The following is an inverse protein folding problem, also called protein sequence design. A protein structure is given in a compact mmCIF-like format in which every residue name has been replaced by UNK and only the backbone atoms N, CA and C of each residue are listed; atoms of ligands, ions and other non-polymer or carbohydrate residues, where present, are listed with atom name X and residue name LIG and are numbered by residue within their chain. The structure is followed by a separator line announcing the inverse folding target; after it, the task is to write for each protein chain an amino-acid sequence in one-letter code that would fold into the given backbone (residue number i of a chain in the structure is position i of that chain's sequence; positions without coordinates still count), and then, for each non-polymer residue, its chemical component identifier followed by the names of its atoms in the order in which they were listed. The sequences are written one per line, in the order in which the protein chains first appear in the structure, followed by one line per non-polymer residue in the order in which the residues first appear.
data_IF_108842552834
#
_entry.id   IF_108842552834
#
_cell.length_a   1.000
_cell.length_b   1.000
_cell.length_c   1.000
_cell.angle_alpha   90.00
_cell.angle_beta   90.00
_cell.angle_gamma   90.00
#
_symmetry.space_group_name_H-M   'P 1'
#
loop_
_entity.id
_entity.type
_entity.pdbx_description
1 polymer ?
#
# COMPACT_ATOMS: atom_id res chain seq x y z
N UNK A 1 15.89 -22.82 38.25
CA UNK A 1 16.92 -21.10 38.13
C UNK A 1 15.91 -20.36 38.28
N UNK A 2 16.40 -19.69 39.53
CA UNK A 2 15.59 -18.01 39.49
C UNK A 2 16.37 -16.97 39.41
N UNK A 3 16.19 -16.08 38.87
CA UNK A 3 16.62 -14.65 38.68
C UNK A 3 16.07 -13.58 39.93
N UNK A 4 16.72 -13.15 40.11
CA UNK A 4 16.62 -12.39 41.67
C UNK A 4 17.69 -11.02 41.45
N UNK A 5 16.95 -10.02 41.52
CA UNK A 5 17.45 -8.41 41.10
C UNK A 5 18.73 -8.35 42.47
N UNK A 6 19.58 -7.13 41.93
CA UNK A 6 19.54 -5.84 42.76
C UNK A 6 20.84 -5.01 42.67
N UNK A 7 20.87 -3.68 42.32
CA UNK A 7 21.70 -2.90 41.62
C UNK A 7 23.15 -2.59 42.46
N UNK A 8 23.87 -1.66 41.77
CA UNK A 8 25.01 -1.02 41.47
C UNK A 8 24.96 -0.05 41.94
N UNK A 9 25.65 0.63 43.78
CA UNK A 9 25.95 1.31 44.56
C UNK A 9 26.87 2.64 43.91
N UNK A 10 26.35 3.55 44.01
CA UNK A 10 27.65 4.89 44.43
C UNK A 10 28.62 4.85 44.94
N UNK A 11 29.83 5.11 44.78
CA UNK A 11 30.84 6.17 44.95
C UNK A 11 31.03 7.78 44.32
N UNK A 12 30.83 9.06 45.38
CA UNK A 12 31.52 9.47 46.41
C UNK A 12 33.36 9.27 45.95
N UNK A 13 33.88 10.30 46.04
CA UNK A 13 34.16 11.50 46.34
C UNK A 13 35.24 12.44 46.12
N UNK A 14 36.22 12.92 46.69
CA UNK A 14 35.61 14.81 46.60
C UNK A 14 37.02 15.81 46.26
N UNK A 15 36.89 16.78 46.69
CA UNK A 15 38.22 18.12 47.21
C UNK A 15 38.88 18.55 45.52
N UNK A 16 39.51 19.78 45.89
CA UNK A 16 39.32 20.76 46.51
C UNK A 16 39.54 22.25 45.83
N UNK A 17 38.20 23.53 46.00
CA UNK A 17 38.63 24.52 46.58
C UNK A 17 39.73 25.41 45.78
N UNK A 18 39.26 26.36 45.56
CA UNK A 18 40.13 28.10 45.25
C UNK A 18 39.22 28.90 45.21
N UNK A 19 39.03 30.01 45.94
CA UNK A 19 38.44 31.03 46.19
C UNK A 19 38.58 32.19 44.90
N UNK A 20 38.23 33.43 44.63
CA UNK A 20 37.65 34.35 44.95
C UNK A 20 37.58 35.68 43.50
N UNK A 21 36.53 36.43 43.97
CA UNK A 21 36.35 37.73 43.51
C UNK A 21 36.26 38.12 41.65
N UNK A 22 35.79 38.74 41.20
CA UNK A 22 34.70 40.12 41.88
C UNK A 22 35.03 41.22 40.63
N UNK A 23 33.93 41.39 40.15
CA UNK A 23 33.22 42.14 38.94
C UNK A 23 34.32 43.63 38.82
N UNK A 24 34.74 44.20 37.96
CA UNK A 24 33.56 44.74 37.49
C UNK A 24 33.69 45.38 35.49
N UNK A 25 32.35 45.50 34.53
CA UNK A 25 31.92 46.24 34.20
C UNK A 25 33.20 46.77 32.47
N UNK A 26 33.22 46.50 31.78
CA UNK A 26 33.76 47.36 30.56
C UNK A 26 33.00 46.91 29.26
N UNK A 27 32.20 48.18 28.92
CA UNK A 27 31.33 48.13 27.37
C UNK A 27 32.78 48.11 26.45
N UNK A 28 32.42 47.02 25.21
CA UNK A 28 33.20 47.51 23.86
C UNK A 28 32.19 46.46 23.07
N UNK A 29 31.56 46.91 22.29
CA UNK A 29 30.77 46.59 20.96
C UNK A 29 31.54 45.65 20.27
N UNK A 30 31.23 44.22 19.76
CA UNK A 30 31.94 43.92 19.26
C UNK A 30 30.93 42.85 18.28
N UNK A 31 30.22 43.50 17.15
CA UNK A 31 29.34 42.60 15.84
C UNK A 31 29.52 41.27 15.44
N UNK A 32 29.28 40.51 16.15
CA UNK A 32 29.40 38.60 16.17
C UNK A 32 28.17 38.68 14.63
N UNK A 33 28.70 38.53 13.64
CA UNK A 33 27.97 37.91 12.39
C UNK A 33 27.31 36.47 12.65
N UNK A 34 26.18 36.50 13.36
CA UNK A 34 25.39 35.46 13.25
C UNK A 34 24.80 35.06 11.31
N UNK A 35 25.30 34.61 10.66
CA UNK A 35 24.66 33.39 9.44
C UNK A 35 23.79 32.53 10.19
N UNK A 36 22.53 33.51 10.33
CA UNK A 36 21.59 32.10 10.35
C UNK A 36 21.23 31.64 9.44
N UNK A 37 22.06 30.27 9.54
CA UNK A 37 21.52 28.92 8.31
C UNK A 37 20.28 28.91 8.88
N UNK A 38 19.36 28.90 8.22
CA UNK A 38 17.99 28.82 8.45
C UNK A 38 17.55 27.64 7.55
N UNK A 39 17.69 26.34 8.23
CA UNK A 39 17.45 25.34 7.90
C UNK A 39 15.63 25.27 7.54
N UNK A 40 16.07 25.16 5.63
CA UNK A 40 14.70 25.16 5.30
C UNK A 40 14.13 23.22 5.74
N UNK A 41 13.51 23.30 7.27
CA UNK A 41 12.35 22.03 6.97
C UNK A 41 12.06 21.85 5.50
N UNK A 42 12.20 21.11 5.48
CA UNK A 42 11.72 20.36 3.54
C UNK A 42 10.42 19.31 4.34
N UNK A 43 9.24 20.09 4.64
CA UNK A 43 8.22 19.34 4.54
C UNK A 43 7.52 18.56 3.16
N UNK A 44 7.72 17.39 2.99
CA UNK A 44 7.12 16.66 2.12
C UNK A 44 6.04 17.32 1.76
N UNK A 45 5.93 17.99 0.71
CA UNK A 45 4.67 18.54 0.44
C UNK A 45 3.36 17.44 0.01
N UNK A 46 2.22 17.59 1.29
CA UNK A 46 1.24 16.64 1.46
C UNK A 46 0.72 16.30 -0.25
N UNK A 47 1.15 14.91 -0.85
CA UNK A 47 0.39 14.60 -1.71
C UNK A 47 -1.04 14.94 -2.00
N UNK A 48 -1.72 16.15 -2.57
CA UNK A 48 -2.44 16.86 -2.54
C UNK A 48 -3.89 16.15 -2.44
N UNK A 49 -4.54 15.81 -2.22
CA UNK A 49 -5.67 15.02 -2.13
C UNK A 49 -6.36 13.67 -1.75
N UNK A 50 -7.60 13.25 -1.48
CA UNK A 50 -8.58 12.70 -0.58
C UNK A 50 -7.53 10.90 -1.05
N UNK A 51 -7.73 10.16 -0.36
CA UNK A 51 -7.30 9.03 -0.45
C UNK A 51 -8.69 7.70 0.42
N UNK A 52 -8.53 6.66 -0.55
CA UNK A 52 -9.24 5.48 0.66
C UNK A 52 -8.63 4.42 0.57
N UNK A 53 -8.21 3.83 1.65
CA UNK A 53 -7.36 2.84 2.07
C UNK A 53 -8.02 1.94 2.24
N UNK A 54 -7.70 0.63 2.06
CA UNK A 54 -8.62 -0.61 2.73
C UNK A 54 -6.79 -1.54 2.80
N UNK A 55 -7.05 -1.94 4.02
CA UNK A 55 -6.07 -3.23 4.78
C UNK A 55 -6.93 -4.13 5.17
N UNK A 56 -6.31 -5.55 5.02
CA UNK A 56 -6.93 -6.81 5.37
C UNK A 56 -5.74 -7.69 5.68
N UNK A 57 -6.07 -8.00 7.57
CA UNK A 57 -5.01 -8.40 8.05
C UNK A 57 -5.79 -9.79 8.68
N UNK A 58 -5.12 -11.17 8.18
CA UNK A 58 -5.16 -12.66 8.18
C UNK A 58 -4.37 -13.38 8.50
N UNK A 59 -3.64 -13.06 10.06
CA UNK A 59 -2.51 -14.49 10.19
C UNK A 59 -2.91 -15.97 9.98
N UNK A 60 -1.62 -16.26 9.22
CA UNK A 60 -2.22 -17.73 8.80
C UNK A 60 -2.46 -17.91 7.45
N UNK A 61 -3.01 -16.62 6.44
CA UNK A 61 -3.12 -17.24 4.89
C UNK A 61 -1.91 -16.42 4.52
N UNK A 62 -1.91 -16.86 3.05
CA UNK A 62 -1.10 -15.89 2.00
C UNK A 62 -1.26 -15.37 1.28
N UNK A 63 -1.55 -13.88 0.83
CA UNK A 63 -0.71 -12.79 2.13
C UNK A 63 -1.40 -13.17 3.42
N UNK A 64 -0.45 -12.88 4.67
CA UNK A 64 -1.20 -12.47 5.81
C UNK A 64 -1.57 -10.84 6.29
N UNK A 65 -1.07 -10.30 5.50
CA UNK A 65 -1.93 -9.12 5.31
C UNK A 65 -1.58 -7.74 4.28
N UNK A 66 -2.56 -7.30 4.15
CA UNK A 66 -2.04 -6.36 2.47
C UNK A 66 -2.73 -4.96 2.87
N UNK A 67 -2.37 -3.92 2.34
CA UNK A 67 -3.34 -2.75 2.22
C UNK A 67 -3.18 -2.40 0.90
N UNK A 68 -3.97 -1.71 0.24
CA UNK A 68 -4.11 -0.93 -0.85
C UNK A 68 -4.91 0.55 -0.32
N UNK A 69 -4.11 1.77 -0.97
CA UNK A 69 -4.62 2.75 -0.90
C UNK A 69 -4.61 3.41 -2.15
N UNK A 70 -5.87 4.12 -2.19
CA UNK A 70 -6.19 4.66 -3.89
C UNK A 70 -6.16 6.16 -3.70
N UNK A 71 -5.42 6.99 -4.42
CA UNK A 71 -6.09 8.19 -4.46
C UNK A 71 -7.30 8.88 -5.44
N UNK A 72 -7.82 9.89 -5.37
CA UNK A 72 -9.22 10.24 -6.60
C UNK A 72 -8.61 10.00 -7.90
N UNK A 73 -7.18 10.36 -7.80
CA UNK A 73 -6.98 10.42 -9.57
C UNK A 73 -6.49 9.32 -9.96
N UNK A 74 -6.62 8.16 -8.93
CA UNK A 74 -6.12 7.12 -9.85
C UNK A 74 -4.70 6.31 -9.58
N UNK A 75 -4.26 6.85 -8.78
CA UNK A 75 -2.93 6.20 -8.57
C UNK A 75 -3.20 5.59 -7.17
N UNK A 76 -2.63 4.69 -6.95
CA UNK A 76 -2.91 3.26 -5.93
C UNK A 76 -1.55 2.56 -5.84
N UNK A 77 -1.23 2.60 -4.26
CA UNK A 77 -0.38 1.79 -3.56
C UNK A 77 -1.04 0.55 -3.06
N UNK A 78 0.36 -0.49 -3.51
CA UNK A 78 -0.16 -2.16 -2.61
C UNK A 78 0.92 -2.07 -1.69
N UNK A 79 0.80 -2.88 -0.48
CA UNK A 79 1.59 -3.52 0.18
C UNK A 79 1.32 -4.68 0.71
N UNK A 80 2.17 -5.54 0.89
CA UNK A 80 2.25 -6.82 1.84
C UNK A 80 2.77 -6.41 3.25
N UNK A 81 3.58 -5.32 3.39
CA UNK A 81 3.91 -5.37 4.86
C UNK A 81 3.56 -4.12 5.30
N UNK A 82 3.03 -3.78 6.87
CA UNK A 82 2.91 -2.24 7.11
C UNK A 82 3.86 -1.49 6.86
N UNK A 83 5.50 -2.36 7.15
CA UNK A 83 6.54 -1.68 6.85
C UNK A 83 7.29 -1.55 5.61
N UNK A 84 6.42 -2.16 4.62
CA UNK A 84 6.80 -2.63 3.05
C UNK A 84 7.82 -0.84 2.89
N UNK A 85 8.70 -1.33 2.52
CA UNK A 85 9.88 -0.41 1.64
C UNK A 85 9.65 -0.77 0.49
N UNK A 86 9.37 -1.59 -0.18
CA UNK A 86 9.25 -1.71 -1.64
C UNK A 86 7.80 -2.09 -2.14
N UNK A 87 6.88 -1.18 -1.82
CA UNK A 87 5.24 -0.92 -2.24
C UNK A 87 5.40 -0.59 -3.78
N UNK A 88 4.22 -1.46 -4.56
CA UNK A 88 3.84 -1.19 -5.38
C UNK A 88 2.87 -0.44 -5.79
N UNK A 89 3.79 0.47 -6.90
CA UNK A 89 2.49 2.01 -7.50
C UNK A 89 2.24 1.08 -8.30
N UNK A 90 0.95 1.54 -9.04
CA UNK A 90 0.51 1.62 -10.15
C UNK A 90 -0.70 2.49 -10.27
N UNK A 91 -1.44 2.48 -11.65
CA UNK A 91 -2.75 3.30 -11.52
C UNK A 91 -4.09 2.19 -12.33
N UNK A 92 -4.94 3.07 -11.33
CA UNK A 92 -6.30 2.54 -11.82
C UNK A 92 -6.90 3.16 -12.82
N UNK A 93 -8.20 2.49 -13.72
CA UNK A 93 -8.87 3.18 -14.53
C UNK A 93 -9.40 4.67 -13.56
N UNK A 94 -9.87 5.12 -14.35
CA UNK A 94 -10.51 6.42 -14.17
C UNK A 94 -12.04 6.49 -12.97
N UNK A 95 -12.79 5.18 -13.49
CA UNK A 95 -14.16 4.76 -13.25
C UNK A 95 -13.69 4.26 -11.53
N UNK A 96 -12.88 3.68 -12.02
CA UNK A 96 -13.02 1.97 -10.78
C UNK A 96 -12.12 3.23 -9.90
N UNK A 97 -11.60 3.77 -9.90
CA UNK A 97 -11.45 5.46 -8.21
C UNK A 97 -12.61 5.84 -8.20
N UNK A 98 -13.19 6.12 -8.98
CA UNK A 98 -14.28 7.12 -8.94
C UNK A 98 -15.69 6.28 -8.32
N UNK A 99 -15.65 5.02 -8.23
CA UNK A 99 -16.36 4.09 -8.24
C UNK A 99 -16.25 3.87 -6.41
N UNK A 100 -14.77 3.22 -6.25
CA UNK A 100 -14.28 3.60 -5.32
C UNK A 100 -14.60 4.44 -4.06
N UNK A 101 -14.60 5.47 -5.01
CA UNK A 101 -15.11 6.88 -3.61
C UNK A 101 -16.38 7.56 -3.38
N UNK A 102 -17.18 6.80 -4.75
CA UNK A 102 -18.70 6.73 -4.39
C UNK A 102 -19.23 5.95 -3.52
N UNK A 103 -18.65 4.65 -3.43
CA UNK A 103 -19.00 3.77 -2.09
C UNK A 103 -18.80 4.14 -0.94
N UNK A 104 -17.83 4.60 -0.98
CA UNK A 104 -16.89 5.44 0.32
C UNK A 104 -17.83 6.40 1.06
N UNK A 105 -18.13 7.07 0.14
CA UNK A 105 -18.98 8.34 0.30
C UNK A 105 -20.36 8.08 0.74
N UNK A 106 -21.24 6.96 0.33
CA UNK A 106 -22.20 6.44 0.74
C UNK A 106 -22.49 5.76 1.84
N UNK A 107 -21.74 5.16 2.20
CA UNK A 107 -21.03 4.95 3.95
C UNK A 107 -20.19 6.22 4.33
N UNK A 108 -21.01 6.93 4.56
CA UNK A 108 -20.24 8.23 5.24
C UNK A 108 -18.68 8.64 5.34
N UNK A 109 -18.44 8.43 4.40
CA UNK A 109 -16.44 7.94 4.83
C UNK A 109 -15.93 7.16 5.75
N UNK A 110 -17.21 6.52 6.33
CA UNK A 110 -16.41 5.13 7.03
C UNK A 110 -16.34 6.05 8.60
N UNK A 111 -16.77 7.66 8.76
CA UNK A 111 -17.58 8.20 9.97
C UNK A 111 -18.57 7.71 10.88
N UNK A 112 -18.54 7.16 11.89
CA UNK A 112 -19.61 6.75 12.85
C UNK A 112 -20.31 5.94 12.59
N UNK A 113 -19.65 5.06 11.48
CA UNK A 113 -20.72 3.56 10.80
C UNK A 113 -19.79 2.25 11.68
N UNK A 114 -21.13 1.54 11.73
CA UNK A 114 -20.99 0.19 12.42
C UNK A 114 -20.73 -0.70 11.17
N UNK A 115 -19.66 -1.21 10.62
CA UNK A 115 -19.64 -2.19 10.03
C UNK A 115 -19.64 -3.70 10.22
N UNK A 116 -19.30 -4.11 11.04
CA UNK A 116 -19.62 -5.20 11.57
C UNK A 116 -21.23 -5.69 11.79
N UNK A 117 -21.41 -7.15 10.98
CA UNK A 117 -22.49 -7.80 10.69
C UNK A 117 -22.80 -8.32 12.20
N UNK A 118 -23.90 -8.49 13.02
CA UNK A 118 -24.07 -9.18 14.41
C UNK A 118 -24.55 -10.84 13.94
N UNK A 119 -23.74 -11.18 13.66
CA UNK A 119 -23.41 -12.92 12.77
C UNK A 119 -22.54 -13.47 13.37
N UNK A 120 -22.81 -14.50 13.85
CA UNK A 120 -21.31 -15.65 14.54
C UNK A 120 -20.99 -15.85 13.38
N UNK A 121 -19.93 -15.68 12.57
CA UNK A 121 -19.24 -16.06 11.23
C UNK A 121 -18.02 -16.60 11.88
N UNK A 122 -17.10 -17.48 11.07
CA UNK A 122 -15.84 -18.03 11.00
C UNK A 122 -14.79 -16.35 11.04
N UNK A 123 -13.91 -16.36 11.48
CA UNK A 123 -12.65 -15.14 11.18
C UNK A 123 -11.92 -15.33 9.77
N UNK A 124 -12.69 -14.51 8.74
CA UNK A 124 -12.49 -14.47 7.16
C UNK A 124 -11.01 -12.92 7.53
N UNK A 125 -10.52 -12.81 8.14
CA UNK A 125 -9.59 -11.78 8.13
C UNK A 125 -10.32 -10.90 8.36
N UNK A 126 -9.34 -9.68 9.71
CA UNK A 126 -10.06 -8.39 9.88
C UNK A 126 -9.51 -7.35 8.97
N UNK A 127 -10.80 -6.37 7.81
CA UNK A 127 -10.75 -5.64 7.34
C UNK A 127 -11.31 -4.26 7.84
N UNK A 128 -10.39 -3.28 7.41
CA UNK A 128 -10.23 -1.92 7.89
C UNK A 128 -10.54 -0.79 6.14
N UNK A 129 -11.65 -0.07 6.72
CA UNK A 129 -11.77 0.68 5.36
C UNK A 129 -11.31 2.42 5.86
N UNK A 130 -10.36 2.89 5.42
CA UNK A 130 -10.22 3.87 5.74
C UNK A 130 -10.18 5.27 4.81
N UNK A 131 -10.71 6.63 5.24
CA UNK A 131 -10.61 7.81 4.51
C UNK A 131 -9.81 8.68 4.65
N UNK A 132 -9.13 9.43 4.32
CA UNK A 132 -8.19 10.76 4.68
C UNK A 132 -7.79 11.75 3.65
N UNK A 133 -8.01 12.70 3.72
CA UNK A 133 -8.41 14.34 3.15
C UNK A 133 -7.54 15.34 4.10
N UNK A 134 -6.71 15.64 3.93
CA UNK A 134 -5.47 16.57 4.91
C UNK A 134 -5.53 15.99 6.42
N UNK A 135 -6.45 17.15 7.39
CA UNK A 135 -6.13 16.44 8.42
C UNK A 135 -7.84 15.56 8.96
N UNK A 136 -8.58 15.84 8.18
CA UNK A 136 -9.33 14.37 8.37
C UNK A 136 -9.14 12.89 8.17
N UNK A 137 -9.18 12.48 9.23
CA UNK A 137 -9.41 10.78 9.14
C UNK A 137 -10.62 10.39 9.98
N UNK A 138 -11.18 9.11 8.87
CA UNK A 138 -11.81 8.53 9.32
C UNK A 138 -11.71 6.71 9.09
N UNK A 139 -12.02 5.99 9.84
CA UNK A 139 -12.14 4.58 10.18
C UNK A 139 -12.73 3.41 10.13
N UNK A 140 -13.59 2.43 9.71
CA UNK A 140 -13.92 0.86 10.53
C UNK A 140 -13.34 0.22 10.06
N UNK A 141 -13.68 -0.67 10.86
CA UNK A 141 -12.96 -2.17 10.90
C UNK A 141 -14.14 -3.05 10.89
N UNK A 142 -13.99 -4.23 10.36
CA UNK A 142 -14.65 -5.38 10.37
C UNK A 142 -14.35 -6.65 9.92
N UNK A 143 -14.68 -7.90 10.36
CA UNK A 143 -14.67 -9.32 9.90
C UNK A 143 -15.40 -9.58 8.60
N UNK A 144 -16.97 -9.19 9.25
CA UNK A 144 -17.56 -9.72 7.68
C UNK A 144 -18.79 -8.66 8.15
N UNK A 145 -19.23 -8.10 6.71
CA UNK A 145 -20.44 -6.99 6.29
C UNK A 145 -21.66 -7.29 6.35
N UNK A 146 -22.78 -6.61 6.37
CA UNK A 146 -24.09 -6.86 5.06
C UNK A 146 -24.44 -5.93 4.58
N UNK A 147 -23.45 -4.86 4.72
CA UNK A 147 -23.64 -3.63 4.29
C UNK A 147 -23.87 -3.34 2.69
N UNK A 148 -24.46 -3.22 1.71
CA UNK A 148 -24.77 -3.52 0.22
C UNK A 148 -23.29 -3.04 -0.33
N UNK A 149 -22.48 -1.24 0.10
CA UNK A 149 -21.91 -0.34 -0.10
C UNK A 149 -20.16 -1.00 0.30
N UNK A 150 -20.65 -1.88 1.44
CA UNK A 150 -19.12 -1.98 2.27
C UNK A 150 -18.67 -3.19 1.34
N UNK A 151 -19.77 -4.45 1.31
CA UNK A 151 -19.09 -5.45 0.44
C UNK A 151 -19.06 -5.51 -0.93
N UNK A 152 -19.35 -4.28 -1.52
CA UNK A 152 -18.93 -4.00 -3.31
C UNK A 152 -17.74 -3.37 -3.16
N UNK A 153 -17.45 -2.44 -2.39
CA UNK A 153 -16.10 -1.69 -2.06
C UNK A 153 -15.33 -2.61 -1.13
N UNK A 154 -15.36 -3.61 -0.54
CA UNK A 154 -14.61 -4.96 -0.24
C UNK A 154 -14.34 -5.87 -1.64
N UNK A 155 -15.41 -5.69 -2.27
CA UNK A 155 -14.97 -6.61 -4.04
C UNK A 155 -14.19 -6.26 -4.82
N UNK A 156 -13.95 -4.83 -4.82
CA UNK A 156 -13.55 -4.00 -5.10
C UNK A 156 -12.03 -3.80 -4.89
N UNK A 157 -11.35 -4.46 -4.05
CA UNK A 157 -9.90 -4.50 -3.15
C UNK A 157 -9.80 -5.21 -3.55
N UNK A 158 -10.36 -6.39 -3.18
CA UNK A 158 -10.62 -8.06 -3.61
C UNK A 158 -9.54 -8.29 -5.00
N UNK A 159 -10.48 -7.71 -5.87
CA UNK A 159 -10.03 -8.06 -7.05
C UNK A 159 -8.35 -7.41 -7.29
N UNK A 160 -8.36 -6.27 -6.87
CA UNK A 160 -7.34 -5.32 -7.08
C UNK A 160 -6.03 -6.08 -6.36
N UNK A 161 -6.39 -6.43 -5.23
CA UNK A 161 -5.16 -7.58 -4.81
C UNK A 161 -5.39 -8.78 -5.19
N UNK A 162 -6.13 -9.19 -6.14
CA UNK A 162 -5.62 -10.75 -6.85
C UNK A 162 -4.93 -10.25 -8.28
N UNK A 163 -5.38 -9.21 -8.87
CA UNK A 163 -4.28 -8.62 -9.73
C UNK A 163 -2.93 -8.36 -8.94
N UNK A 164 -2.68 -7.96 -7.98
CA UNK A 164 -1.11 -7.60 -7.71
C UNK A 164 -0.48 -8.76 -7.12
N UNK A 165 -1.30 -9.51 -6.49
CA UNK A 165 -0.65 -11.28 -6.00
C UNK A 165 -0.37 -11.94 -7.19
N UNK A 166 -0.97 -12.04 -8.55
CA UNK A 166 -0.72 -12.05 -9.52
C UNK A 166 0.37 -12.05 -10.17
N UNK A 167 1.18 -10.70 -10.10
CA UNK A 167 2.47 -10.08 -10.66
C UNK A 167 3.02 -9.93 -9.35
N UNK A 168 3.18 -10.14 -8.65
CA UNK A 168 4.19 -10.74 -7.39
C UNK A 168 4.50 -12.11 -7.68
N UNK A 169 3.30 -12.92 -7.65
CA UNK A 169 3.79 -14.93 -7.69
C UNK A 169 4.54 -14.98 -9.10
N UNK A 170 3.94 -14.25 -10.44
CA UNK A 170 4.91 -14.36 -11.69
C UNK A 170 6.18 -13.86 -11.58
N UNK A 171 6.43 -12.69 -10.58
CA UNK A 171 7.81 -12.23 -10.56
C UNK A 171 8.41 -13.15 -10.01
N UNK A 172 8.17 -13.56 -9.14
CA UNK A 172 8.84 -14.45 -8.25
C UNK A 172 9.13 -16.02 -8.43
N UNK A 173 8.60 -16.47 -9.40
CA UNK A 173 8.05 -17.77 -9.93
C UNK A 173 9.41 -17.24 -11.44
N UNK A 174 9.50 -16.64 -12.10
CA UNK A 174 10.28 -15.93 -12.68
C UNK A 174 11.92 -16.59 -12.62
N UNK A 175 11.83 -15.91 -11.77
CA UNK A 175 13.60 -16.12 -10.90
C UNK A 175 13.37 -16.81 -10.11
N UNK A 176 13.03 -17.63 -9.18
CA UNK A 176 12.82 -18.86 -8.43
C UNK A 176 12.71 -20.70 -9.24
N UNK A 177 11.54 -20.23 -9.79
CA UNK A 177 10.31 -21.57 -9.78
C UNK A 177 10.06 -21.23 -11.47
N UNK A 178 10.61 -21.10 -12.59
CA UNK A 178 10.64 -21.12 -14.11
C UNK A 178 9.22 -22.15 -14.61
N UNK A 179 9.37 -23.46 -13.94
CA UNK A 179 8.50 -24.56 -14.45
C UNK A 179 7.12 -24.47 -13.51
N UNK A 180 7.37 -23.58 -12.25
CA UNK A 180 5.72 -22.93 -12.08
C UNK A 180 4.95 -21.58 -12.32
N UNK A 181 5.16 -21.24 -13.71
CA UNK A 181 5.26 -20.60 -14.26
C UNK A 181 3.97 -20.63 -14.98
N UNK A 182 3.92 -21.72 -15.34
CA UNK A 182 2.32 -22.25 -16.56
C UNK A 182 1.91 -22.40 -15.40
N UNK A 183 1.56 -23.08 -14.29
CA UNK A 183 0.21 -23.04 -13.65
C UNK A 183 -0.23 -21.62 -12.82
N UNK A 184 1.08 -20.85 -12.54
CA UNK A 184 0.08 -19.61 -12.24
C UNK A 184 -0.28 -18.78 -13.56
N UNK A 185 0.26 -18.97 -14.45
CA UNK A 185 -0.85 -18.22 -15.80
C UNK A 185 -1.93 -18.93 -16.20
N UNK A 186 -2.56 -20.20 -15.44
CA UNK A 186 -3.84 -21.11 -16.05
C UNK A 186 -4.49 -20.42 -14.97
N UNK A 187 -3.71 -20.23 -13.55
CA UNK A 187 -4.70 -19.58 -12.72
C UNK A 187 -5.33 -18.33 -12.96
N UNK A 188 -4.51 -17.11 -13.39
CA UNK A 188 -4.24 -16.04 -13.72
C UNK A 188 -5.59 -16.01 -14.75
N UNK A 189 -5.65 -16.30 -15.93
CA UNK A 189 -6.28 -16.92 -17.06
C UNK A 189 -7.93 -17.11 -16.63
N UNK A 190 -7.79 -18.48 -15.34
CA UNK A 190 -8.86 -18.62 -14.65
C UNK A 190 -9.72 -16.99 -14.08
N UNK A 191 -8.82 -16.22 -13.39
CA UNK A 191 -9.24 -15.40 -12.46
C UNK A 191 -9.54 -14.32 -13.44
N UNK A 192 -9.30 -14.30 -14.77
CA UNK A 192 -9.46 -13.19 -15.77
C UNK A 192 -10.58 -13.01 -16.28
N UNK A 193 -10.33 -14.20 -16.76
CA UNK A 193 -12.01 -14.93 -17.58
C UNK A 193 -13.43 -15.02 -16.35
N UNK A 194 -13.19 -15.06 -15.15
CA UNK A 194 -14.44 -14.80 -14.43
C UNK A 194 -14.52 -13.91 -13.83
N UNK A 195 -13.76 -12.45 -13.85
CA UNK A 195 -14.12 -11.04 -13.86
C UNK A 195 -13.32 -10.70 -12.80
N UNK A 196 -12.54 -11.55 -11.94
CA UNK A 196 -12.09 -11.85 -10.74
C UNK A 196 -10.68 -10.40 -10.59
N UNK A 197 -10.51 -10.06 -11.58
CA UNK A 197 -9.07 -9.11 -11.80
C UNK A 197 -10.02 -7.46 -11.92
N UNK A 198 -9.33 -6.35 -11.48
CA UNK A 198 -9.36 -5.30 -11.75
C UNK A 198 -7.81 -4.39 -11.80
N UNK A 199 -8.12 -3.53 -13.22
CA UNK A 199 -6.66 -3.53 -13.43
C UNK A 199 -5.46 -4.01 -13.88
N UNK A 200 -6.37 -5.23 -14.52
CA UNK A 200 -5.96 -6.15 -15.89
C UNK A 200 -4.60 -5.53 -16.19
N UNK A 201 -4.63 -4.26 -17.32
CA UNK A 201 -3.57 -3.82 -17.96
C UNK A 201 -2.28 -4.09 -17.19
N UNK A 202 -2.16 -3.82 -16.14
CA UNK A 202 -1.04 -3.86 -15.27
C UNK A 202 0.02 -5.15 -15.19
N UNK A 203 -1.07 -6.40 -15.85
CA UNK A 203 0.01 -7.09 -15.72
C UNK A 203 0.69 -7.64 -17.22
N UNK A 204 0.30 -6.39 -18.21
CA UNK A 204 1.04 -6.35 -19.58
C UNK A 204 2.72 -6.22 -19.57
N UNK A 205 3.09 -5.58 -18.81
CA UNK A 205 4.87 -5.81 -18.42
C UNK A 205 4.96 -6.90 -18.37
N UNK A 206 4.32 -7.80 -16.99
CA UNK A 206 4.95 -8.95 -16.73
C UNK A 206 5.21 -10.08 -17.87
N UNK A 207 3.29 -10.66 -18.53
CA UNK A 207 3.02 -11.01 -19.35
C UNK A 207 4.00 -10.84 -20.74
N UNK A 208 4.10 -9.89 -21.57
CA UNK A 208 5.21 -9.03 -22.66
C UNK A 208 6.57 -10.39 -22.17
N UNK A 209 7.21 -9.93 -20.93
CA UNK A 209 8.40 -10.16 -20.70
C UNK A 209 8.45 -12.03 -20.61
N UNK A 210 6.92 -12.24 -20.02
CA UNK A 210 7.31 -13.69 -20.10
C UNK A 210 7.46 -14.37 -21.54
N UNK A 211 6.64 -13.88 -22.43
CA UNK A 211 6.30 -13.85 -23.90
C UNK A 211 7.74 -13.88 -24.43
N UNK A 212 8.62 -13.37 -24.68
CA UNK A 212 10.08 -12.83 -24.98
C UNK A 212 10.91 -13.79 -24.05
N UNK A 213 10.45 -14.62 -22.99
CA UNK A 213 11.88 -15.20 -22.20
C UNK A 213 12.06 -16.22 -22.60
N UNK A 214 13.28 -16.61 -23.85
CA UNK A 214 13.71 -17.62 -24.36
C UNK A 214 13.86 -18.86 -22.85
N UNK A 215 14.08 -18.41 -21.93
CA UNK A 215 14.46 -19.72 -20.80
C UNK A 215 13.27 -20.04 -20.23
N UNK A 216 12.02 -19.91 -20.43
CA UNK A 216 10.66 -20.55 -20.51
C UNK A 216 10.40 -21.33 -20.82
N UNK A 217 9.73 -21.87 -20.78
CA UNK A 217 8.89 -23.26 -21.40
C UNK A 217 7.77 -22.41 -22.44
N UNK A 218 7.86 -23.41 -24.03
CA UNK A 218 6.81 -22.46 -24.69
C UNK A 218 6.03 -22.36 -24.46
N UNK A 219 5.21 -23.33 -23.51
CA UNK A 219 3.68 -23.67 -22.81
C UNK A 219 3.07 -22.26 -22.49
N UNK A 220 3.85 -21.22 -21.41
CA UNK A 220 4.40 -20.24 -20.91
C UNK A 220 3.65 -19.32 -21.92
N UNK A 221 5.15 -18.96 -22.97
CA UNK A 221 4.94 -18.30 -23.67
C UNK A 221 3.40 -18.10 -23.83
N UNK A 222 3.09 -18.97 -24.63
CA UNK A 222 2.13 -19.07 -25.32
C UNK A 222 0.53 -18.50 -25.05
N UNK A 223 0.49 -19.11 -23.57
CA UNK A 223 -0.17 -18.56 -22.49
C UNK A 223 -0.59 -17.15 -22.07
N UNK A 224 0.80 -16.46 -22.07
CA UNK A 224 1.03 -15.36 -21.40
C UNK A 224 0.83 -14.38 -23.29
N UNK A 225 0.93 -14.94 -24.17
CA UNK A 225 0.26 -14.19 -25.48
C UNK A 225 -1.14 -14.30 -25.53
N UNK A 226 -1.77 -15.23 -24.95
CA UNK A 226 -3.25 -15.44 -24.94
C UNK A 226 -4.16 -14.10 -23.91
N UNK A 227 -2.94 -14.44 -22.83
CA UNK A 227 -3.84 -13.68 -21.91
C UNK A 227 -3.59 -12.06 -22.26
N UNK A 228 -2.46 -11.58 -22.79
CA UNK A 228 -2.10 -10.14 -23.05
C UNK A 228 -3.25 -9.87 -24.25
N UNK A 229 -3.52 -10.62 -25.19
CA UNK A 229 -4.42 -10.32 -26.41
C UNK A 229 -6.05 -10.53 -25.73
N UNK A 230 -6.69 -11.03 -24.44
CA UNK A 230 -7.72 -11.10 -23.84
C UNK A 230 -7.71 -9.68 -23.00
N UNK A 231 -6.91 -9.45 -22.38
CA UNK A 231 -6.66 -8.07 -21.85
C UNK A 231 -6.53 -6.87 -22.94
N UNK A 232 -5.72 -6.88 -23.79
CA UNK A 232 -5.81 -5.95 -25.33
C UNK A 232 -7.37 -6.02 -25.75
N UNK A 233 -8.20 -6.79 -25.69
CA UNK A 233 -9.72 -7.04 -25.94
C UNK A 233 -10.39 -6.25 -25.52
N UNK A 234 -10.27 -6.25 -24.05
CA UNK A 234 -11.12 -6.14 -22.92
C UNK A 234 -10.76 -4.49 -22.68
N UNK A 235 -9.31 -4.13 -22.92
CA UNK A 235 -9.00 -2.01 -23.44
C UNK A 235 -9.24 -1.66 -24.54
N UNK A 236 -10.35 -1.09 -24.56
CA UNK A 236 -10.36 -0.45 -25.94
C UNK A 236 -9.24 0.04 -26.44
N UNK A 237 -8.33 0.40 -27.87
CA UNK A 237 -7.93 1.44 -27.76
C UNK A 237 -8.00 2.22 -28.18
N UNK A 238 -7.39 3.17 -27.49
CA UNK A 238 -7.09 4.41 -27.43
C UNK A 238 -6.72 4.80 -28.56
N UNK A 239 -7.97 5.06 -29.41
CA UNK A 239 -8.27 5.83 -30.62
C UNK A 239 -7.89 7.33 -30.79
N UNK A 240 -6.14 7.41 -30.86
CA UNK A 240 -5.56 8.79 -31.08
C UNK A 240 -6.75 9.04 -32.19
N UNK A 241 -7.29 9.86 -31.87
CA UNK A 241 -8.30 11.15 -32.90
C UNK A 241 -7.19 11.67 -33.29
N UNK A 242 -6.99 11.01 -34.64
CA UNK A 242 -7.02 11.95 -35.92
C UNK A 242 -7.67 12.93 -36.23
N UNK A 243 -7.75 13.93 -35.84
CA UNK A 243 -8.04 15.12 -36.47
C UNK A 243 -8.08 15.32 -37.53
N UNK A 244 -8.95 15.10 -39.10
CA UNK A 244 -8.84 15.60 -40.39
C UNK A 244 -10.03 16.90 -40.68
#
# INVERSE_FOLDING_TARGET
MRYRSVPILRLFNPVLLTRANCLPVGRIFLLALCIVWMGTDQTKAAESGPTVIFTKDFPGSSPAYYSITVRKTGEAVYRTDPNDEAAVEFRLPSDAASEIFSLARKINRFQDVALEANRRVANMGKKTLEYRDGAAHSAASYNHTEVPEAVALTALFERISQTQQHTLRLQNLIRFDRLGVVKALLQLEIDLDQGRLLGADQLVPILEQIQKNRALVQVAQGRASQILAKIQAASPPLTSTEAK
#
